data_IF_771008143787
#
_entry.id   IF_771008143787
#
_cell.length_a   1.000
_cell.length_b   1.000
_cell.length_c   1.000
_cell.angle_alpha   90.00
_cell.angle_beta   90.00
_cell.angle_gamma   90.00
#
_symmetry.space_group_name_H-M   'P 1'
#
loop_
_entity.id
_entity.type
_entity.pdbx_description
1 polymer ?
#
# COMPACT_ATOMS: atom_id res chain seq x y z
N UNK A 1 32.14 8.61 -22.88
CA UNK A 1 31.39 9.35 -21.79
C UNK A 1 32.06 8.64 -20.84
N UNK A 2 32.64 9.14 -19.57
CA UNK A 2 32.94 8.72 -18.70
C UNK A 2 31.52 8.14 -17.79
N UNK A 3 31.47 6.79 -17.50
CA UNK A 3 30.23 5.77 -16.55
C UNK A 3 30.73 6.96 -15.08
N UNK A 4 29.94 8.16 -14.68
CA UNK A 4 29.54 8.01 -13.47
C UNK A 4 29.39 7.14 -12.62
N UNK A 5 30.40 7.37 -11.51
CA UNK A 5 30.07 5.83 -10.14
C UNK A 5 28.37 6.61 -9.58
N UNK A 6 27.72 6.16 -9.82
CA UNK A 6 26.34 6.06 -9.29
C UNK A 6 25.89 5.17 -7.32
N UNK A 7 25.54 5.99 -6.53
CA UNK A 7 25.74 5.77 -5.09
C UNK A 7 24.38 4.88 -5.11
N UNK A 8 24.16 3.58 -4.27
CA UNK A 8 23.21 2.97 -4.34
C UNK A 8 21.95 3.62 -3.55
N UNK A 9 20.87 3.34 -3.98
CA UNK A 9 19.93 3.62 -2.79
C UNK A 9 19.82 3.48 -1.31
N UNK A 10 19.96 4.31 -0.68
CA UNK A 10 20.16 4.43 0.96
C UNK A 10 19.21 5.32 1.84
N UNK A 11 18.86 4.97 2.41
CA UNK A 11 18.00 5.67 3.73
C UNK A 11 19.26 6.47 4.75
N UNK A 12 19.02 7.51 4.42
CA UNK A 12 20.40 8.49 5.66
C UNK A 12 19.59 9.39 5.91
N UNK A 13 18.55 9.59 6.67
CA UNK A 13 17.69 10.25 7.35
C UNK A 13 17.30 9.50 8.72
N UNK A 14 17.01 10.47 10.10
CA UNK A 14 16.75 9.56 11.14
C UNK A 14 15.34 9.26 11.11
N UNK A 15 15.09 8.24 12.14
CA UNK A 15 13.65 7.70 11.68
C UNK A 15 13.58 6.41 10.59
N UNK A 16 12.20 5.88 10.44
CA UNK A 16 11.59 5.32 9.37
C UNK A 16 10.82 6.14 8.55
N UNK A 17 11.07 5.64 7.05
CA UNK A 17 10.51 6.58 6.16
C UNK A 17 9.02 6.54 6.36
N UNK A 18 8.41 7.47 5.66
CA UNK A 18 6.71 7.55 6.09
C UNK A 18 6.00 6.52 5.37
N UNK A 19 4.92 5.67 5.56
CA UNK A 19 4.20 4.34 4.56
C UNK A 19 2.85 4.64 4.39
N UNK A 20 2.55 4.34 3.07
CA UNK A 20 1.07 4.38 2.80
C UNK A 20 0.43 3.28 3.71
N UNK A 21 -0.70 4.25 4.07
CA UNK A 21 -1.88 3.31 4.56
C UNK A 21 -2.87 2.91 3.46
N UNK A 22 -3.84 2.00 3.31
CA UNK A 22 -4.54 1.35 2.26
C UNK A 22 -5.39 0.72 3.00
N UNK A 23 -6.45 1.52 2.46
CA UNK A 23 -7.84 0.86 3.73
C UNK A 23 -8.76 0.49 2.28
N UNK A 24 -9.02 -0.55 2.49
CA UNK A 24 -10.57 -1.34 1.74
C UNK A 24 -11.50 -1.61 2.29
N UNK A 25 -12.19 -0.23 1.89
CA UNK A 25 -13.62 0.13 1.70
C UNK A 25 -14.39 -0.84 1.27
N UNK A 26 -15.79 -1.26 1.93
CA UNK A 26 -16.71 -2.13 1.35
C UNK A 26 -17.76 -1.95 2.06
N UNK A 27 -19.22 -2.40 1.19
CA UNK A 27 -20.38 -1.98 1.37
C UNK A 27 -20.46 -3.23 3.06
N UNK A 28 -21.19 -3.02 4.03
CA UNK A 28 -21.10 -3.76 5.09
C UNK A 28 -22.30 -4.08 5.46
N UNK A 29 -23.41 -4.23 4.28
CA UNK A 29 -24.32 -5.04 4.55
C UNK A 29 -24.66 -6.94 3.85
N UNK A 30 -24.58 -7.54 4.82
CA UNK A 30 -24.49 -8.77 4.79
C UNK A 30 -26.25 -9.47 4.61
N UNK A 31 -25.78 -11.02 3.74
CA UNK A 31 -26.79 -11.79 3.35
C UNK A 31 -26.46 -11.97 1.96
N UNK A 32 -25.14 -11.46 1.93
CA UNK A 32 -25.09 -11.49 -0.03
C UNK A 32 -24.11 -10.61 -0.92
N UNK A 33 -24.33 -9.32 -0.38
CA UNK A 33 -23.24 -8.18 -0.60
C UNK A 33 -22.21 -8.02 -0.43
N UNK A 34 -21.59 -8.29 1.32
CA UNK A 34 -20.21 -7.70 1.14
C UNK A 34 -19.81 -9.19 0.94
N UNK A 35 -20.20 -10.68 1.34
CA UNK A 35 -19.52 -11.80 0.70
C UNK A 35 -19.30 -11.53 -0.64
N UNK A 36 -20.39 -10.96 -1.67
CA UNK A 36 -19.74 -11.07 -2.95
C UNK A 36 -18.62 -10.51 -3.57
N UNK A 37 -18.31 -8.97 -2.15
CA UNK A 37 -16.97 -8.06 -2.91
C UNK A 37 -15.96 -8.06 -2.01
N UNK A 38 -16.06 -9.19 -1.12
CA UNK A 38 -14.45 -8.57 -0.30
C UNK A 38 -13.44 -9.47 -0.90
N UNK A 39 -13.41 -10.40 -1.85
CA UNK A 39 -12.21 -11.05 -2.47
C UNK A 39 -11.78 -10.17 -3.53
N UNK A 40 -12.93 -8.87 -4.58
CA UNK A 40 -11.96 -7.99 -5.36
C UNK A 40 -11.95 -6.99 -5.03
N UNK A 41 -12.17 -6.61 -3.33
CA UNK A 41 -12.41 -5.42 -2.61
C UNK A 41 -10.82 -5.56 -1.98
N UNK A 42 -10.59 -6.66 -1.53
CA UNK A 42 -8.81 -6.77 -1.16
C UNK A 42 -7.57 -7.09 -2.25
N UNK A 43 -8.62 -7.67 -3.20
CA UNK A 43 -7.31 -7.66 -4.59
C UNK A 43 -7.26 -5.87 -4.73
N UNK A 44 -8.30 -5.48 -4.99
CA UNK A 44 -7.79 -3.98 -5.22
C UNK A 44 -6.84 -3.53 -4.14
N UNK A 45 -6.86 -3.81 -3.35
CA UNK A 45 -5.91 -2.77 -2.17
C UNK A 45 -4.58 -3.56 -2.36
N UNK A 46 -4.59 -4.96 -2.99
CA UNK A 46 -3.37 -4.89 -2.79
C UNK A 46 -2.33 -5.09 -4.50
N UNK A 47 -3.46 -4.90 -6.06
CA UNK A 47 -3.22 -4.12 -6.67
C UNK A 47 -2.81 -2.70 -6.36
N UNK A 48 -3.37 -1.87 -5.58
CA UNK A 48 -2.78 -0.10 -5.27
C UNK A 48 -1.54 -0.51 -4.63
N UNK A 49 -1.07 -1.37 -3.59
CA UNK A 49 -0.04 -1.46 -3.33
C UNK A 49 1.29 -2.05 -3.91
N UNK A 50 0.69 -2.71 -4.39
CA UNK A 50 1.91 -3.16 -5.79
C UNK A 50 2.74 -2.21 -6.31
N UNK A 51 1.14 -1.57 -7.18
CA UNK A 51 1.54 0.11 -8.17
C UNK A 51 1.96 0.62 -7.21
N UNK A 52 2.10 1.02 -6.33
CA UNK A 52 2.79 1.93 -5.58
C UNK A 52 4.12 2.02 -5.59
N UNK A 53 4.97 0.76 -4.56
CA UNK A 53 5.90 0.33 -4.76
C UNK A 53 6.52 -0.42 -5.41
N UNK A 54 6.26 -0.26 -6.96
CA UNK A 54 6.77 -0.86 -7.85
C UNK A 54 7.51 0.85 -8.89
N UNK A 55 6.49 1.63 -8.72
CA UNK A 55 6.33 2.92 -9.03
C UNK A 55 6.79 4.36 -8.55
N UNK A 56 7.17 4.17 -6.75
CA UNK A 56 7.13 5.22 -6.31
C UNK A 56 8.61 5.07 -5.78
N UNK A 57 9.15 6.11 -5.62
CA UNK A 57 10.32 6.07 -4.79
C UNK A 57 10.88 7.37 -3.38
N UNK A 58 11.15 7.16 -2.04
CA UNK A 58 11.47 7.87 -1.59
C UNK A 58 12.95 8.66 -2.03
N UNK A 59 12.80 10.20 -1.31
CA UNK A 59 14.22 10.63 -1.84
C UNK A 59 15.45 9.86 -1.65
N UNK A 60 15.82 8.74 -1.05
CA UNK A 60 16.37 7.88 -0.67
C UNK A 60 16.90 7.21 -1.66
N UNK A 61 15.69 6.99 -3.00
CA UNK A 61 16.19 5.84 -4.03
C UNK A 61 14.92 4.42 -3.94
N UNK A 62 14.37 4.35 -2.58
CA UNK A 62 14.13 3.27 -2.02
C UNK A 62 12.58 2.99 -2.32
N UNK A 63 11.75 1.91 -3.05
CA UNK A 63 10.13 2.41 -2.95
C UNK A 63 9.57 2.16 -1.41
N UNK A 64 8.73 2.67 -1.53
CA UNK A 64 7.34 3.59 -0.87
C UNK A 64 6.87 2.03 -0.11
N UNK A 65 6.78 1.95 0.97
CA UNK A 65 6.03 0.82 1.74
C UNK A 65 5.03 0.78 2.04
N UNK A 66 3.89 0.43 1.78
CA UNK A 66 2.56 0.12 1.71
C UNK A 66 1.99 -0.69 2.65
N UNK A 67 0.96 -0.08 3.36
CA UNK A 67 0.18 -0.86 5.23
C UNK A 67 -1.01 -1.29 4.46
N UNK A 68 -1.51 -2.64 4.38
CA UNK A 68 -3.30 -2.51 4.24
C UNK A 68 -3.85 -3.05 5.54
N UNK A 69 -5.10 -2.68 5.64
CA UNK A 69 -5.71 -3.31 6.86
C UNK A 69 -5.86 -4.43 6.47
N UNK A 70 -6.05 -5.80 7.68
CA UNK A 70 -6.27 -6.37 7.63
C UNK A 70 -7.53 -7.29 7.46
N UNK A 71 -8.51 -6.47 6.73
CA UNK A 71 -9.77 -6.97 6.40
C UNK A 71 -10.11 -5.80 5.85
N UNK A 72 -11.17 -6.06 5.19
CA UNK A 72 -12.16 -4.82 4.75
C UNK A 72 -13.30 -4.05 5.42
N UNK A 73 -13.17 -2.75 5.75
CA UNK A 73 -13.67 -1.64 6.32
C UNK A 73 -15.05 -1.60 5.65
N UNK A 74 -16.12 -2.06 6.15
CA UNK A 74 -17.90 -1.66 6.17
C UNK A 74 -18.00 -1.14 7.01
N UNK A 75 -17.47 -1.07 8.50
CA UNK A 75 -18.25 -0.58 9.46
C UNK A 75 -17.11 0.51 10.25
N UNK A 76 -17.56 1.23 11.43
CA UNK A 76 -16.66 1.85 12.21
C UNK A 76 -15.87 1.52 13.33
N UNK A 77 -16.22 -0.31 13.56
CA UNK A 77 -15.58 -0.82 14.98
C UNK A 77 -14.27 -1.83 13.52
N UNK A 78 -14.28 -1.30 11.99
CA UNK A 78 -13.32 -2.31 11.69
C UNK A 78 -11.77 -1.40 11.03
N UNK A 79 -12.20 -0.15 11.64
CA UNK A 79 -11.38 1.29 11.01
C UNK A 79 -9.63 1.16 11.57
#
# INVERSE_FOLDING_TARGET
MSEFELNPPKHRLAGQPPKIGIRPTIDGRLGGVRESLEVQTMAMAQAVAQLLTDTLRHPSGLPVECVIADGTIGRVAES
#
